data_IF_734302627244
#
_entry.id   IF_734302627244
#
_cell.length_a   1.000
_cell.length_b   1.000
_cell.length_c   1.000
_cell.angle_alpha   90.00
_cell.angle_beta   90.00
_cell.angle_gamma   90.00
#
_symmetry.space_group_name_H-M   'P 1'
#
loop_
_entity.id
_entity.type
_entity.pdbx_description
1 polymer ?
#
# COMPACT_ATOMS: atom_id res chain seq x y z
N UNK A 1 7.72 18.56 6.25
CA UNK A 1 8.64 18.82 4.91
C UNK A 1 8.94 18.31 3.55
N UNK A 2 9.06 16.83 4.12
CA UNK A 2 9.06 15.74 2.75
C UNK A 2 8.13 15.71 1.63
N UNK A 3 6.74 15.77 2.26
CA UNK A 3 5.52 15.19 1.70
C UNK A 3 5.69 16.75 0.54
N UNK A 4 5.71 17.72 0.85
CA UNK A 4 5.83 19.25 0.30
C UNK A 4 7.18 19.08 -0.50
N UNK A 5 7.92 18.60 -0.47
CA UNK A 5 8.92 18.26 -1.36
C UNK A 5 8.30 17.44 -2.78
N UNK A 6 7.83 16.11 -2.27
CA UNK A 6 7.27 15.13 -2.79
C UNK A 6 6.20 15.87 -3.82
N UNK A 7 4.89 16.57 -3.12
CA UNK A 7 3.66 16.76 -4.15
C UNK A 7 3.99 18.50 -4.67
N UNK A 8 4.82 19.22 -3.73
CA UNK A 8 4.82 20.52 -4.12
C UNK A 8 5.42 20.75 -6.03
N UNK A 9 6.53 19.80 -5.99
CA UNK A 9 6.81 20.03 -7.77
C UNK A 9 5.42 19.65 -8.44
N UNK A 10 4.31 18.89 -8.32
CA UNK A 10 3.50 18.64 -9.15
C UNK A 10 2.10 19.09 -8.78
N UNK A 11 2.25 20.26 -8.18
CA UNK A 11 1.08 21.02 -7.82
C UNK A 11 0.08 20.68 -6.36
N UNK A 12 0.70 20.15 -5.79
CA UNK A 12 -0.33 19.40 -4.62
C UNK A 12 -0.09 20.52 -3.48
N UNK A 13 -0.82 20.82 -2.66
CA UNK A 13 -0.73 21.55 -1.47
C UNK A 13 -0.18 20.79 0.02
N UNK A 14 -1.21 19.64 0.10
CA UNK A 14 -0.74 18.36 1.16
C UNK A 14 -0.88 16.87 1.05
N UNK A 15 -0.24 16.21 1.48
CA UNK A 15 -0.11 15.04 1.32
C UNK A 15 -1.91 14.21 1.07
N UNK A 16 -2.96 14.94 1.81
CA UNK A 16 -4.24 14.41 1.59
C UNK A 16 -5.01 14.83 0.50
N UNK A 17 -4.71 15.79 -0.18
CA UNK A 17 -4.84 15.84 -1.64
C UNK A 17 -4.48 15.30 -2.47
N UNK A 18 -2.82 15.21 -2.33
CA UNK A 18 -2.11 14.32 -3.13
C UNK A 18 -2.76 12.77 -3.45
N UNK A 19 -2.96 11.91 -2.13
CA UNK A 19 -3.56 10.51 -2.21
C UNK A 19 -4.46 10.97 -2.57
N UNK A 20 -5.55 11.86 -2.51
CA UNK A 20 -6.98 11.75 -3.23
C UNK A 20 -7.24 11.90 -4.63
N UNK A 21 -6.02 12.02 -5.10
CA UNK A 21 -6.32 12.31 -6.82
C UNK A 21 -5.12 11.89 -7.54
N UNK A 22 -4.01 11.06 -6.58
CA UNK A 22 -3.04 10.83 -7.72
C UNK A 22 -3.29 8.94 -7.11
N UNK A 23 -2.84 8.05 -7.54
CA UNK A 23 -2.55 6.53 -7.85
C UNK A 23 -1.56 6.64 -6.63
N UNK A 24 -1.45 5.19 -5.87
CA UNK A 24 -0.34 5.71 -4.86
C UNK A 24 1.02 4.94 -5.39
N UNK A 25 1.22 4.22 -6.56
CA UNK A 25 2.14 4.12 -7.54
C UNK A 25 2.97 5.06 -8.16
N UNK A 26 2.11 6.49 -8.54
CA UNK A 26 2.27 7.21 -8.93
C UNK A 26 2.99 8.26 -7.58
N UNK A 27 2.70 8.17 -6.75
CA UNK A 27 2.90 8.58 -5.28
C UNK A 27 4.43 8.23 -5.32
N UNK A 28 4.84 7.03 -5.17
CA UNK A 28 6.33 6.23 -4.90
C UNK A 28 7.46 6.30 -6.23
N UNK A 29 6.65 6.68 -7.28
CA UNK A 29 7.87 7.49 -8.18
C UNK A 29 8.47 8.69 -7.81
N UNK A 30 7.38 9.35 -7.17
CA UNK A 30 7.95 10.82 -7.11
C UNK A 30 8.32 10.92 -6.00
N UNK A 31 8.23 10.20 -4.68
CA UNK A 31 9.03 9.48 -2.91
C UNK A 31 10.48 9.39 -3.58
N UNK A 32 11.09 8.73 -4.53
CA UNK A 32 11.81 8.40 -5.44
C UNK A 32 12.97 9.47 -5.74
N UNK A 33 11.84 10.08 -7.17
CA UNK A 33 12.37 11.33 -7.55
C UNK A 33 12.76 12.50 -6.64
N UNK A 34 12.07 12.82 -5.45
CA UNK A 34 12.42 13.88 -4.49
C UNK A 34 13.26 13.57 -3.47
N UNK A 35 13.87 11.89 -3.55
CA UNK A 35 15.11 11.46 -2.57
C UNK A 35 15.78 11.69 -3.40
N UNK A 36 17.08 12.82 -2.79
CA UNK A 36 18.07 13.60 -3.89
C UNK A 36 19.24 12.04 -3.50
N UNK A 37 19.19 11.32 -2.45
CA UNK A 37 20.41 10.17 -1.89
C UNK A 37 19.45 8.78 -3.40
N UNK A 38 18.19 8.91 -3.98
CA UNK A 38 17.46 7.55 -4.75
C UNK A 38 17.71 6.17 -3.99
N UNK A 39 17.64 6.35 -2.23
CA UNK A 39 17.50 5.32 -1.22
C UNK A 39 15.87 5.11 -1.50
N UNK A 40 15.16 5.93 -1.46
CA UNK A 40 13.17 5.45 -1.84
C UNK A 40 13.05 4.60 -2.80
N UNK A 41 12.62 3.88 -2.45
CA UNK A 41 11.94 2.82 -3.15
C UNK A 41 10.74 3.73 -4.20
N UNK A 42 10.93 3.40 -5.62
CA UNK A 42 9.83 3.80 -7.05
C UNK A 42 8.84 2.81 -6.73
N UNK A 43 7.78 2.75 -7.24
CA UNK A 43 6.13 1.70 -7.44
C UNK A 43 6.97 0.24 -7.78
N UNK A 44 7.94 -0.17 -9.00
CA UNK A 44 8.57 -1.29 -9.65
C UNK A 44 9.34 -1.81 -8.48
N UNK A 45 10.55 -1.14 -7.63
CA UNK A 45 10.70 -1.84 -6.54
C UNK A 45 10.27 -2.21 -5.53
N UNK A 46 9.54 -1.11 -5.00
CA UNK A 46 8.43 -1.27 -3.98
C UNK A 46 7.64 -2.39 -4.12
N UNK A 47 7.05 -2.90 -5.07
CA UNK A 47 6.43 -4.03 -6.38
C UNK A 47 7.18 -5.54 -5.86
N UNK A 48 8.12 -5.75 -6.43
CA UNK A 48 9.36 -6.55 -6.70
C UNK A 48 9.18 -7.38 -5.10
N UNK A 49 9.50 -6.05 -4.24
CA UNK A 49 9.99 -6.84 -3.01
C UNK A 49 8.69 -7.17 -2.11
N UNK A 50 7.44 -6.52 -2.16
CA UNK A 50 6.00 -6.96 -1.65
C UNK A 50 5.60 -8.29 -2.38
N UNK A 51 5.96 -8.35 -3.52
CA UNK A 51 5.77 -10.09 -4.84
C UNK A 51 6.20 -10.80 -3.44
N UNK A 52 7.87 -10.84 -3.71
CA UNK A 52 8.48 -11.94 -3.20
C UNK A 52 7.82 -12.28 -1.86
N UNK A 53 7.33 -11.35 -1.15
CA UNK A 53 6.65 -11.80 0.66
C UNK A 53 5.45 -12.69 0.49
N UNK A 54 4.08 -12.04 -1.09
CA UNK A 54 3.28 -12.80 -1.15
C UNK A 54 3.61 -14.42 -1.91
N UNK A 55 4.51 -14.18 -2.58
CA UNK A 55 5.52 -15.62 -3.08
C UNK A 55 5.64 -16.71 -1.74
N UNK A 56 6.37 -16.11 -0.82
CA UNK A 56 6.42 -16.69 0.17
C UNK A 56 5.65 -16.97 1.08
N UNK A 57 4.39 -16.00 1.28
CA UNK A 57 3.41 -16.67 1.92
C UNK A 57 2.33 -17.62 1.50
N UNK A 58 2.17 -18.07 0.05
CA UNK A 58 1.44 -18.82 -0.77
C UNK A 58 2.15 -20.18 -0.61
N UNK A 59 3.27 -20.22 -0.38
CA UNK A 59 4.21 -21.28 -0.56
C UNK A 59 3.85 -22.40 0.76
N UNK A 60 3.16 -21.55 1.94
CA UNK A 60 3.06 -21.88 3.27
C UNK A 60 2.28 -22.74 3.38
N UNK A 61 2.87 -23.83 4.05
CA UNK A 61 1.68 -25.27 4.15
C UNK A 61 0.79 -25.31 4.91
N UNK A 62 -0.63 -25.80 5.25
CA UNK A 62 -1.62 -25.93 6.69
C UNK A 62 -2.02 -24.49 6.59
N UNK A 63 -0.94 -23.56 6.69
CA UNK A 63 -1.88 -22.21 7.17
C UNK A 63 -2.90 -21.14 6.40
N UNK A 64 -4.07 -21.75 7.15
CA UNK A 64 -5.78 -20.93 6.45
C UNK A 64 -5.32 -19.55 7.23
N UNK A 65 -4.94 -19.17 8.15
CA UNK A 65 -5.83 -17.72 8.31
C UNK A 65 -3.88 -17.34 9.07
N UNK A 66 -3.36 -16.38 8.46
CA UNK A 66 -2.50 -15.43 8.41
C UNK A 66 -2.32 -14.44 9.18
N UNK A 67 -1.97 -13.51 10.13
CA UNK A 67 -1.59 -12.66 10.87
C UNK A 67 -0.23 -11.30 10.48
N UNK A 68 -0.55 -10.91 9.09
CA UNK A 68 0.29 -9.74 8.73
C UNK A 68 0.52 -8.46 9.14
N UNK A 69 1.08 -8.44 10.29
CA UNK A 69 1.30 -7.02 10.71
C UNK A 69 2.36 -5.94 10.12
N UNK A 70 1.81 -4.75 9.49
CA UNK A 70 2.30 -3.68 9.04
C UNK A 70 2.40 -2.79 8.79
N UNK A 71 2.82 -1.87 8.06
CA UNK A 71 2.70 -0.35 8.07
C UNK A 71 1.13 0.21 7.21
N UNK A 72 0.77 1.61 7.47
CA UNK A 72 0.17 2.01 6.69
C UNK A 72 -0.08 2.17 5.41
N UNK A 73 1.29 2.64 5.12
CA UNK A 73 1.71 2.73 3.81
C UNK A 73 1.27 1.30 2.46
N UNK A 74 2.22 0.67 3.64
CA UNK A 74 1.91 -1.10 2.83
C UNK A 74 0.56 -1.53 2.59
N UNK A 75 -0.46 -1.31 3.69
CA UNK A 75 -1.81 -1.72 4.04
C UNK A 75 -2.65 -0.87 3.04
N UNK A 76 -2.18 0.42 2.56
CA UNK A 76 -2.64 1.38 1.68
C UNK A 76 -2.52 0.77 0.02
N UNK A 77 -1.12 0.46 0.28
CA UNK A 77 -0.81 0.04 -1.60
C UNK A 77 -1.51 -1.50 -1.54
N UNK A 78 -1.42 -2.04 -0.56
CA UNK A 78 -2.43 -3.03 -0.68
C UNK A 78 -4.00 -3.36 -1.56
N UNK A 79 -4.73 -2.66 -0.54
CA UNK A 79 -6.29 -2.40 -0.26
C UNK A 79 -6.55 -0.98 -1.87
N UNK A 80 -5.71 -0.59 -2.50
CA UNK A 80 -5.49 0.48 -3.70
C UNK A 80 -5.21 -0.58 -4.97
N UNK A 81 -4.51 -1.78 -4.77
CA UNK A 81 -3.73 -2.55 -5.77
C UNK A 81 -5.10 -3.29 -5.98
N UNK A 82 -5.59 -4.57 -4.90
CA UNK A 82 -6.12 -5.69 -5.02
C UNK A 82 -7.96 -5.39 -4.16
N UNK A 83 -8.05 -4.34 -4.10
CA UNK A 83 -9.44 -3.64 -3.67
C UNK A 83 -10.22 -3.34 -4.53
N UNK A 84 -12.02 -3.22 -4.59
CA UNK A 84 -12.68 -2.91 -5.63
C UNK A 84 -12.66 -0.92 -5.31
N UNK A 85 -12.23 0.04 -5.76
CA UNK A 85 -12.55 1.46 -5.84
C UNK A 85 -12.00 1.44 -4.52
N UNK A 86 -10.92 1.13 -3.65
CA UNK A 86 -11.25 1.01 -1.66
C UNK A 86 -10.23 2.70 -2.12
N UNK A 87 -10.52 4.03 -1.62
CA UNK A 87 -9.94 5.68 -1.35
C UNK A 87 -8.52 5.36 -0.70
N UNK A 88 -7.45 5.83 -0.94
CA UNK A 88 -6.44 6.11 0.10
C UNK A 88 -6.48 7.05 0.79
N UNK A 89 -7.71 7.67 0.81
CA UNK A 89 -7.86 8.93 2.17
C UNK A 89 -9.58 8.51 2.35
N UNK A 90 -9.58 8.29 3.68
CA UNK A 90 -8.83 8.42 4.78
C UNK A 90 -7.93 6.74 5.09
N UNK A 91 -7.13 7.27 5.61
CA UNK A 91 -5.97 6.26 5.83
C UNK A 91 -6.36 5.00 6.96
N UNK A 92 -5.59 4.20 7.28
CA UNK A 92 -5.80 3.03 7.66
C UNK A 92 -5.47 3.46 8.95
N UNK A 93 -6.42 3.29 9.91
CA UNK A 93 -6.34 3.93 11.55
C UNK A 93 -5.09 2.85 12.24
N UNK A 94 -4.42 3.34 13.68
CA UNK A 94 -3.87 2.46 14.53
C UNK A 94 -4.49 1.70 14.81
N UNK A 95 -4.16 0.19 15.03
CA UNK A 95 -4.83 -1.23 15.05
C UNK A 95 -6.08 -0.86 14.32
N UNK A 96 -6.05 -1.02 13.18
CA UNK A 96 -7.31 -1.29 12.54
C UNK A 96 -6.94 -2.52 11.51
N UNK A 97 -8.16 -3.09 11.17
CA UNK A 97 -8.13 -4.25 11.10
C UNK A 97 -8.42 -4.39 9.07
N UNK A 98 -7.52 -4.82 7.93
CA UNK A 98 -7.65 -5.24 6.69
C UNK A 98 -7.89 -6.85 6.31
N UNK A 99 -9.36 -7.15 6.09
CA UNK A 99 -9.36 -8.58 5.42
C UNK A 99 -8.68 -8.67 4.39
N UNK A 100 -7.21 -9.41 3.87
CA UNK A 100 -6.96 -9.89 2.76
C UNK A 100 -7.42 -11.52 2.71
N UNK A 101 -7.90 -11.72 1.53
CA UNK A 101 -7.71 -12.92 0.77
C UNK A 101 -6.90 -13.48 -0.28
N UNK A 102 -6.14 -14.64 -0.20
CA UNK A 102 -5.40 -15.17 -1.40
C UNK A 102 -5.76 -16.27 -2.07
N UNK A 103 -6.45 -17.08 -2.69
CA UNK A 103 -7.02 -18.26 -3.12
C UNK A 103 -5.51 -18.91 -3.91
N UNK A 104 -5.78 -20.49 -4.29
CA UNK A 104 -4.71 -21.19 -4.57
C UNK A 104 -3.81 -20.98 -5.70
N UNK A 105 -4.65 -20.22 -6.94
CA UNK A 105 -3.99 -19.39 -7.73
C UNK A 105 -3.20 -18.04 -7.66
N UNK A 106 -3.40 -17.46 -6.51
CA UNK A 106 -2.54 -16.27 -5.87
C UNK A 106 -3.36 -15.00 -6.12
N UNK A 107 -4.91 -15.32 -6.43
CA UNK A 107 -5.65 -14.03 -6.56
C UNK A 107 -6.08 -13.73 -5.42
N UNK A 108 -5.73 -12.34 -5.38
CA UNK A 108 -5.55 -11.60 -4.05
C UNK A 108 -7.16 -10.69 -4.19
N UNK A 109 -7.88 -10.42 -3.26
CA UNK A 109 -9.24 -9.27 -2.62
C UNK A 109 -9.59 -9.07 -1.63
N UNK A 110 -9.80 -7.89 -1.29
CA UNK A 110 -9.57 -7.26 0.17
C UNK A 110 -11.04 -6.98 0.24
N UNK A 111 -12.16 -7.96 1.28
CA UNK A 111 -13.45 -8.10 1.16
C UNK A 111 -13.78 -7.03 2.16
N UNK A 112 -12.63 -6.57 2.96
CA UNK A 112 -13.31 -5.23 4.20
C UNK A 112 -11.59 -4.57 4.69
N UNK A 113 -11.82 -3.41 4.86
CA UNK A 113 -10.64 -2.68 5.08
C UNK A 113 -10.60 -1.21 6.32
N UNK A 114 -10.30 -1.38 6.78
CA UNK A 114 -9.54 -0.27 8.08
C UNK A 114 -11.20 -0.50 8.95
N UNK A 115 -11.79 -1.71 9.54
CA UNK A 115 -12.22 -2.19 10.57
C UNK A 115 -11.54 -1.97 12.08
N UNK A 116 -12.45 -1.49 12.89
CA UNK A 116 -11.87 -1.41 14.36
C UNK A 116 -11.51 -2.80 15.38
N UNK A 117 -12.98 -3.63 14.75
CA UNK A 117 -13.30 -4.96 14.93
C UNK A 117 -13.53 -5.57 13.80
N UNK A 118 -13.54 -7.21 14.14
CA UNK A 118 -13.69 -8.28 13.22
C UNK A 118 -15.19 -8.56 13.26
#
# INVERSE_FOLDING_TARGET
MAWRMIGGSHGYATRQEMFAHESIDTIKDWIKEADPYHDAENSEEYWDRLDKGFKMIGELDGAENILLVTHGFTIRSIWYRYGDNIPLVPGPQNASITLMTMDEKGNIKIPFWNEMSL
#
